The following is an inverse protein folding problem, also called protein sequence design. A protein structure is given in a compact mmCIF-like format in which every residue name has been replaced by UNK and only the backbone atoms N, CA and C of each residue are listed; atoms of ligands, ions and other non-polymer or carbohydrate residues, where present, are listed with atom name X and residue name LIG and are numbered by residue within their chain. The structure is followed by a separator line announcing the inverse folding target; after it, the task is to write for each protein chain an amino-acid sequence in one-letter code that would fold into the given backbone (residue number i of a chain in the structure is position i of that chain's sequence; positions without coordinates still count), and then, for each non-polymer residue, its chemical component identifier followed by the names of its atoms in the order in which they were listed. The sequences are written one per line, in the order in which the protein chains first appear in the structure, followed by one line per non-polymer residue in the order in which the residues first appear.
data_IF_240567336000
#
_entry.id   IF_240567336000
#
_cell.length_a   1.000
_cell.length_b   1.000
_cell.length_c   1.000
_cell.angle_alpha   90.00
_cell.angle_beta   90.00
_cell.angle_gamma   90.00
#
_symmetry.space_group_name_H-M   'P 1'
#
loop_
_entity.id
_entity.type
_entity.pdbx_description
1 polymer ?
#
# COMPACT_ATOMS: atom_id res chain seq x y z
N UNK A 1 15.18 -17.61 -14.08
CA UNK A 1 14.33 -16.48 -14.30
C UNK A 1 13.94 -16.13 -15.43
N UNK A 2 13.18 -15.76 -16.33
CA UNK A 2 13.02 -15.41 -17.70
C UNK A 2 12.74 -13.94 -17.71
N UNK A 3 12.99 -13.50 -18.73
CA UNK A 3 12.70 -11.99 -18.85
C UNK A 3 11.02 -11.49 -18.63
N UNK A 4 10.49 -12.21 -18.74
CA UNK A 4 9.51 -12.32 -18.88
C UNK A 4 8.84 -11.61 -16.85
N UNK A 5 9.21 -12.74 -16.91
CA UNK A 5 9.02 -12.43 -15.38
C UNK A 5 9.66 -11.22 -14.34
N UNK A 6 11.00 -11.21 -15.13
CA UNK A 6 11.99 -9.40 -14.49
C UNK A 6 10.67 -8.68 -15.00
N UNK A 7 10.14 -8.56 -15.81
CA UNK A 7 9.59 -7.00 -16.36
C UNK A 7 7.89 -7.09 -15.67
N UNK A 8 7.74 -8.23 -15.43
CA UNK A 8 6.27 -7.84 -14.68
C UNK A 8 6.55 -7.64 -13.25
N UNK A 9 7.56 -8.20 -12.57
CA UNK A 9 7.76 -7.85 -11.20
C UNK A 9 8.10 -6.11 -11.27
N UNK A 10 8.87 -5.98 -12.47
CA UNK A 10 9.33 -4.44 -12.18
C UNK A 10 8.35 -3.31 -12.76
N UNK A 11 7.11 -4.06 -13.78
CA UNK A 11 5.81 -3.00 -13.76
C UNK A 11 5.04 -2.99 -12.50
N UNK A 12 5.00 -3.98 -11.41
CA UNK A 12 3.65 -4.22 -10.71
C UNK A 12 4.90 -3.61 -9.85
N UNK A 13 6.28 -3.72 -9.15
CA UNK A 13 6.72 -2.58 -8.25
C UNK A 13 6.38 -1.08 -9.01
N UNK A 14 6.47 -0.47 -9.97
CA UNK A 14 6.51 0.64 -10.72
C UNK A 14 4.72 1.44 -10.43
N UNK A 15 4.10 0.37 -10.67
CA UNK A 15 2.74 0.31 -10.17
C UNK A 15 2.41 0.92 -8.69
N UNK A 16 2.74 -0.18 -8.14
CA UNK A 16 2.96 0.19 -6.27
C UNK A 16 3.48 1.94 -6.43
N UNK A 17 4.40 1.68 -6.87
CA UNK A 17 4.98 3.27 -6.59
C UNK A 17 4.10 4.43 -7.03
N UNK A 18 3.32 4.12 -8.10
CA UNK A 18 2.83 5.55 -8.50
C UNK A 18 1.38 4.85 -7.50
N UNK A 19 0.85 4.16 -7.17
CA UNK A 19 -0.31 3.66 -6.21
C UNK A 19 0.26 4.50 -4.93
N UNK A 20 1.16 4.18 -4.60
CA UNK A 20 1.73 5.18 -2.62
C UNK A 20 1.11 6.91 -2.86
N UNK A 21 2.03 7.01 -4.55
CA UNK A 21 2.25 8.60 -4.42
C UNK A 21 0.74 9.23 -4.70
N UNK A 22 -0.24 8.75 -5.51
CA UNK A 22 -1.60 9.49 -5.29
C UNK A 22 -2.64 9.07 -4.44
N UNK A 23 -2.38 7.83 -3.85
CA UNK A 23 -3.37 7.14 -2.74
C UNK A 23 -2.97 6.87 -1.45
N UNK A 24 -1.50 7.09 -1.37
CA UNK A 24 -1.37 7.31 0.44
C UNK A 24 -1.52 8.11 1.35
N UNK A 25 -1.32 8.08 2.26
CA UNK A 25 -2.05 9.47 3.49
C UNK A 25 -0.74 10.47 3.62
N UNK A 26 -0.55 10.98 2.18
CA UNK A 26 -0.24 12.33 1.97
C UNK A 26 -0.19 13.73 2.45
N UNK A 27 -2.32 13.56 2.42
CA UNK A 27 -2.98 14.52 2.78
C UNK A 27 -2.29 15.03 4.18
N UNK A 28 -1.83 14.25 5.64
CA UNK A 28 -1.26 14.73 6.85
C UNK A 28 0.12 15.66 6.31
N UNK A 29 0.75 15.93 5.01
CA UNK A 29 1.90 16.70 4.58
C UNK A 29 1.21 17.92 4.10
N UNK A 30 -0.06 18.07 3.61
CA UNK A 30 -0.68 19.01 2.96
C UNK A 30 -1.39 20.27 4.16
N UNK A 31 -1.44 21.26 3.45
CA UNK A 31 -1.97 22.44 4.27
C UNK A 31 -3.65 21.94 4.76
N UNK A 32 -4.12 22.12 5.68
CA UNK A 32 -5.47 22.18 6.74
C UNK A 32 -6.58 21.74 5.67
N UNK A 33 -6.55 23.18 5.00
CA UNK A 33 -7.66 23.45 4.33
C UNK A 33 -7.90 22.08 3.20
N UNK A 34 -6.80 21.98 2.68
CA UNK A 34 -6.85 21.08 1.12
C UNK A 34 -6.92 19.82 1.21
N UNK A 35 -6.38 19.45 3.14
CA UNK A 35 -6.41 17.91 3.39
C UNK A 35 -7.69 17.01 3.20
N UNK A 36 -9.16 17.64 3.22
CA UNK A 36 -10.00 17.19 2.88
C UNK A 36 -10.61 16.43 1.80
N UNK A 37 -9.97 17.33 1.00
CA UNK A 37 -9.94 16.69 -0.80
C UNK A 37 -9.00 16.41 -1.27
N UNK A 38 -8.29 16.44 -0.93
CA UNK A 38 -6.74 15.89 -1.10
C UNK A 38 -6.75 14.19 -0.59
N UNK A 39 -7.62 14.08 0.78
CA UNK A 39 -7.68 12.66 1.26
C UNK A 39 -9.00 11.91 0.23
N UNK A 40 -10.16 12.49 -0.01
CA UNK A 40 -11.02 11.99 -0.70
C UNK A 40 -10.68 11.82 -2.12
N UNK A 41 -10.07 12.46 -2.84
CA UNK A 41 -9.35 12.65 -4.20
C UNK A 41 -8.49 11.30 -4.11
N UNK A 42 -7.88 11.14 -3.02
CA UNK A 42 -6.64 9.69 -2.51
C UNK A 42 -7.23 8.46 -2.50
N UNK A 43 -8.62 8.39 -2.18
CA UNK A 43 -9.43 7.36 -1.64
C UNK A 43 -9.89 6.84 -2.74
N UNK A 44 -10.26 7.78 -3.76
CA UNK A 44 -11.07 7.10 -4.76
C UNK A 44 -10.43 7.13 -5.79
N UNK A 45 -9.09 6.93 -6.03
CA UNK A 45 -8.08 7.07 -7.01
C UNK A 45 -8.11 5.58 -6.26
N UNK A 46 -7.71 5.16 -5.52
CA UNK A 46 -7.26 4.24 -4.84
C UNK A 46 -8.43 2.95 -5.42
N UNK A 47 -9.96 2.83 -4.79
CA UNK A 47 -10.80 2.28 -5.44
C UNK A 47 -10.90 2.17 -6.96
N UNK A 48 -11.05 2.95 -7.88
CA UNK A 48 -11.33 3.36 -9.33
C UNK A 48 -10.20 3.07 -9.86
N UNK A 49 -8.58 3.01 -9.16
CA UNK A 49 -7.60 2.67 -10.24
C UNK A 49 -6.92 1.97 -10.14
N UNK A 50 -6.37 1.60 -8.91
CA UNK A 50 -5.41 1.10 -8.50
C UNK A 50 -5.81 0.02 -7.87
N UNK A 51 -7.16 -0.13 -7.17
CA UNK A 51 -7.07 -1.72 -5.89
C UNK A 51 -7.78 -2.50 -7.46
N UNK A 52 -8.63 -2.16 -8.02
CA UNK A 52 -9.60 -3.15 -9.46
C UNK A 52 -7.92 -3.88 -10.06
N UNK A 53 -6.87 -3.02 -10.21
CA UNK A 53 -6.11 -3.82 -10.90
C UNK A 53 -4.94 -4.96 -10.41
N UNK A 54 -4.69 -4.20 -8.64
CA UNK A 54 -4.18 -5.52 -8.02
C UNK A 54 -5.01 -6.78 -7.51
N UNK A 55 -6.62 -6.17 -7.35
CA UNK A 55 -7.17 -6.99 -7.85
C UNK A 55 -7.38 -8.50 -8.54
N UNK A 56 -7.43 -8.05 -9.38
CA UNK A 56 -7.14 -8.70 -11.09
C UNK A 56 -5.74 -9.50 -11.02
N UNK A 57 -4.83 -8.82 -10.67
CA UNK A 57 -3.48 -9.62 -10.99
C UNK A 57 -3.14 -10.52 -9.42
N UNK A 58 -3.93 -10.73 -8.35
CA UNK A 58 -3.62 -11.48 -7.31
C UNK A 58 -4.57 -12.37 -7.76
N UNK A 59 -5.83 -12.36 -8.75
CA UNK A 59 -7.18 -13.52 -8.75
C UNK A 59 -6.60 -14.08 -9.66
N UNK A 60 -5.77 -13.59 -10.77
CA UNK A 60 -5.37 -14.08 -12.36
C UNK A 60 -4.10 -15.08 -11.91
N UNK A 61 -2.94 -14.08 -10.97
CA UNK A 61 -1.81 -15.28 -10.57
C UNK A 61 -2.12 -16.12 -9.63
N UNK A 62 -3.52 -16.57 -8.87
CA UNK A 62 -3.48 -17.37 -7.58
C UNK A 62 -2.97 -17.53 -6.76
N UNK A 63 -1.42 -17.24 -6.72
CA UNK A 63 -0.54 -17.52 -5.25
C UNK A 63 -0.80 -17.20 -4.35
N UNK A 64 -1.44 -16.11 -4.29
CA UNK A 64 -1.28 -15.41 -3.06
C UNK A 64 0.12 -14.06 -3.38
N UNK A 65 0.80 -14.08 -4.23
CA UNK A 65 2.05 -13.40 -4.45
C UNK A 65 1.29 -12.49 -5.57
N UNK A 66 2.18 -11.40 -6.26
CA UNK A 66 1.57 -10.31 -7.63
C UNK A 66 2.05 -10.98 -9.07
N UNK A 67 3.63 -11.92 -8.73
CA UNK A 67 4.13 -12.59 -9.55
C UNK A 67 5.04 -14.13 -9.31
N UNK A 68 4.35 -15.05 -9.79
CA UNK A 68 4.78 -16.74 -9.43
C UNK A 68 4.40 -16.75 -8.64
N UNK A 69 5.08 -17.84 -7.39
CA UNK A 69 4.73 -18.59 -6.27
C UNK A 69 5.64 -18.13 -4.79
N UNK A 70 6.35 -17.08 -4.99
CA UNK A 70 7.49 -16.46 -4.01
C UNK A 70 7.36 -15.15 -4.14
N UNK A 71 7.51 -14.06 -2.55
CA UNK A 71 7.63 -12.98 -2.76
C UNK A 71 8.83 -12.55 -3.22
N UNK A 72 8.27 -11.23 -4.25
CA UNK A 72 9.10 -10.38 -4.52
C UNK A 72 9.14 -9.07 -4.33
N UNK A 73 10.00 -7.95 -4.53
CA UNK A 73 10.42 -6.80 -4.29
C UNK A 73 8.85 -5.62 -4.59
N UNK A 74 7.88 -6.23 -6.07
CA UNK A 74 6.72 -5.88 -6.07
C UNK A 74 5.86 -6.23 -5.01
N UNK A 75 5.77 -7.50 -4.19
CA UNK A 75 4.66 -7.56 -2.83
C UNK A 75 5.28 -6.52 -1.99
N UNK A 76 6.50 -6.53 -1.58
CA UNK A 76 6.92 -5.81 -0.43
C UNK A 76 6.43 -3.85 -0.81
N UNK A 77 6.17 -3.73 -2.04
CA UNK A 77 6.03 -2.31 -2.39
C UNK A 77 4.18 -1.71 -2.06
N UNK A 78 3.61 -3.23 -3.20
CA UNK A 78 2.20 -3.32 -2.68
C UNK A 78 1.92 -3.38 -1.15
N UNK A 79 2.47 -4.31 -0.58
CA UNK A 79 2.19 -4.58 1.08
C UNK A 79 2.39 -3.29 1.69
N UNK A 80 3.08 -2.34 1.80
CA UNK A 80 3.49 -0.89 2.38
C UNK A 80 2.20 -0.11 2.09
N UNK A 81 1.41 -0.10 1.07
CA UNK A 81 0.20 0.47 0.74
C UNK A 81 -1.08 -0.15 1.60
N UNK A 82 -0.98 -1.08 1.08
CA UNK A 82 -2.55 -1.88 1.22
C UNK A 82 -2.06 -2.02 2.78
N UNK A 83 -1.26 -2.50 4.14
CA UNK A 83 -1.19 -2.80 4.97
C UNK A 83 -1.61 -1.22 5.89
N UNK A 84 -1.10 0.05 5.25
CA UNK A 84 -0.99 1.51 5.69
C UNK A 84 -2.86 1.96 5.49
N UNK A 85 -3.53 0.82 4.24
CA UNK A 85 -4.75 1.31 4.53
C UNK A 85 -6.14 0.49 4.84
N UNK A 86 -5.30 -0.51 5.49
CA UNK A 86 -5.94 -1.64 6.58
C UNK A 86 -5.66 -1.17 7.76
N UNK A 87 -4.87 -0.66 8.79
CA UNK A 87 -4.73 0.06 9.49
C UNK A 87 -5.23 2.09 9.86
N UNK A 88 -5.40 2.37 8.24
CA UNK A 88 -6.20 3.70 8.99
C UNK A 88 -7.44 3.65 8.51
N UNK A 89 -8.02 4.39 9.56
CA UNK A 89 -9.50 4.25 9.86
C UNK A 89 -9.92 5.24 8.68
N UNK A 90 -8.93 6.32 8.16
CA UNK A 90 -9.30 7.01 7.09
C UNK A 90 -10.08 6.49 5.76
N UNK A 91 -9.40 5.09 5.41
CA UNK A 91 -9.77 4.55 4.40
C UNK A 91 -11.17 3.67 4.70
N UNK A 92 -11.82 3.60 5.55
CA UNK A 92 -12.92 3.30 5.84
C UNK A 92 -12.91 1.94 4.98
N UNK A 93 -12.10 0.76 5.68
CA UNK A 93 -12.22 -0.63 5.05
C UNK A 93 -12.20 -0.47 3.74
N UNK A 94 -11.71 -0.16 2.98
CA UNK A 94 -11.72 0.35 1.56
C UNK A 94 -11.66 -1.18 1.21
N UNK A 95 -11.00 -2.17 1.38
CA UNK A 95 -10.37 -3.60 1.16
C UNK A 95 -11.25 -4.25 1.32
N UNK A 96 -12.62 -4.51 1.84
CA UNK A 96 -13.49 -4.93 1.96
C UNK A 96 -14.38 -5.41 0.70
N UNK A 97 -13.75 -4.16 -0.37
CA UNK A 97 -14.77 -4.92 -1.56
C UNK A 97 -13.35 -5.10 -2.48
N UNK A 98 -12.03 -5.87 -2.01
CA UNK A 98 -10.93 -6.57 -3.05
C UNK A 98 -10.85 -7.14 -1.61
N UNK A 99 -10.98 -8.36 -1.82
CA UNK A 99 -10.92 -9.67 -1.29
C UNK A 99 -9.77 -10.50 -1.41
N UNK A 100 -9.26 -10.47 -2.28
CA UNK A 100 -8.03 -11.02 -2.65
C UNK A 100 -6.37 -9.62 -2.47
N UNK A 101 -6.68 -8.52 -2.52
CA UNK A 101 -6.34 -7.43 -1.63
C UNK A 101 -6.14 -7.74 -0.17
N UNK A 102 -6.97 -8.12 0.44
CA UNK A 102 -6.96 -7.87 1.95
C UNK A 102 -6.62 -9.65 1.97
N UNK A 103 -6.74 -10.44 1.70
CA UNK A 103 -6.04 -11.92 1.57
C UNK A 103 -4.64 -11.75 1.68
N UNK A 104 -4.18 -11.04 0.24
CA UNK A 104 -2.49 -10.57 -0.01
C UNK A 104 -1.99 -9.88 1.51
N UNK A 105 -2.71 -9.16 1.93
CA UNK A 105 -2.09 -8.43 3.49
C UNK A 105 -1.83 -9.48 3.99
N UNK A 106 -2.80 -10.04 4.62
CA UNK A 106 -2.61 -11.54 5.71
C UNK A 106 -2.18 -12.38 5.64
N UNK A 107 -1.60 -12.67 4.19
CA UNK A 107 -1.00 -13.70 3.82
C UNK A 107 0.55 -13.13 3.69
N UNK A 108 1.22 -11.48 3.05
CA UNK A 108 2.12 -11.25 3.35
C UNK A 108 2.67 -10.92 4.52
N UNK A 109 1.93 -10.69 5.41
CA UNK A 109 2.24 -10.30 7.07
C UNK A 109 2.43 -11.36 7.75
N UNK A 110 2.17 -12.86 7.68
CA UNK A 110 2.20 -14.18 8.49
C UNK A 110 3.61 -14.93 7.91
N UNK A 111 4.33 -14.00 6.63
CA UNK A 111 5.73 -14.46 6.48
C UNK A 111 6.67 -14.23 7.85
N UNK A 112 7.70 -15.19 8.32
CA UNK A 112 8.52 -15.30 9.56
C UNK A 112 8.61 -13.74 9.23
N UNK A 113 9.98 -13.40 8.54
CA UNK A 113 10.16 -12.26 8.75
C UNK A 113 9.84 -10.94 8.37
N UNK A 114 8.10 -10.98 7.59
CA UNK A 114 7.35 -9.74 7.54
C UNK A 114 7.19 -9.45 9.11
N UNK A 115 6.54 -10.93 9.74
CA UNK A 115 5.47 -10.74 10.99
C UNK A 115 6.99 -10.44 11.97
N UNK A 116 7.90 -10.63 12.21
CA UNK A 116 8.99 -10.02 12.94
C UNK A 116 9.22 -9.14 13.28
N UNK A 117 9.30 -8.20 12.08
CA UNK A 117 9.43 -6.72 11.74
C UNK A 117 8.14 -5.86 11.81
N UNK A 118 6.95 -6.27 11.67
CA UNK A 118 5.78 -5.93 12.39
C UNK A 118 5.44 -5.94 13.78
N UNK A 119 5.91 -6.92 14.30
CA UNK A 119 6.01 -6.85 15.49
C UNK A 119 7.52 -6.17 16.41
N UNK A 120 8.18 -5.62 15.83
CA UNK A 120 9.60 -4.35 15.85
C UNK A 120 9.11 -3.24 16.33
N UNK A 121 10.17 -2.12 16.80
CA UNK A 121 10.07 -1.30 17.03
C UNK A 121 10.55 -0.34 16.11
N UNK A 122 10.93 -0.79 15.20
CA UNK A 122 11.68 -0.54 14.09
C UNK A 122 10.42 0.10 13.03
N UNK A 123 9.41 -0.95 13.12
CA UNK A 123 8.30 -0.14 11.91
C UNK A 123 7.59 1.16 13.00
N UNK A 124 7.39 2.05 12.06
CA UNK A 124 6.69 3.01 11.76
C UNK A 124 5.80 2.86 12.29
N UNK A 125 4.74 3.53 12.71
CA UNK A 125 3.17 3.85 12.96
C UNK A 125 2.65 4.11 11.58
N UNK A 126 1.44 4.45 11.03
CA UNK A 126 0.91 5.64 10.26
C UNK A 126 0.96 6.52 10.80
N UNK A 127 1.32 7.74 9.76
CA UNK A 127 1.48 8.99 10.41
C UNK A 127 0.20 9.53 10.76
N UNK A 128 0.60 10.51 11.38
CA UNK A 128 -0.80 11.39 12.22
C UNK A 128 -0.12 12.87 12.41
N UNK A 129 -0.92 13.44 13.02
CA UNK A 129 -0.48 15.36 13.27
C UNK A 129 0.42 15.72 13.49
N UNK A 130 0.93 14.59 14.63
CA UNK A 130 1.98 14.80 15.78
C UNK A 130 3.50 14.65 15.01
N UNK A 131 3.40 14.16 13.65
CA UNK A 131 4.32 13.73 12.99
C UNK A 131 4.18 14.64 11.82
N UNK A 132 2.98 15.07 11.47
CA UNK A 132 2.79 15.89 10.29
C UNK A 132 3.41 17.27 10.75
N UNK A 133 3.27 17.56 11.68
CA UNK A 133 3.82 18.74 12.61
C UNK A 133 5.20 19.29 12.82
N UNK A 134 5.93 17.82 13.21
CA UNK A 134 7.53 17.95 13.41
C UNK A 134 7.91 18.17 11.81
N UNK A 135 7.53 16.71 10.97
CA UNK A 135 7.84 17.01 9.91
C UNK A 135 8.22 18.61 9.10
N UNK A 136 7.05 19.48 8.95
CA UNK A 136 6.79 20.69 8.32
C UNK A 136 8.29 21.72 9.23
N UNK A 137 7.88 21.42 10.63
CA UNK A 137 9.22 22.60 11.95
C UNK A 137 10.11 22.22 11.22
N UNK A 138 10.85 20.70 11.09
CA UNK A 138 11.85 20.28 10.01
C UNK A 138 12.81 20.86 8.42
N UNK A 139 11.40 20.89 7.44
CA UNK A 139 11.58 20.89 6.09
C UNK A 139 11.51 22.44 5.89
N UNK A 140 10.46 23.17 6.84
CA UNK A 140 10.19 24.96 6.75
C UNK A 140 10.33 25.64 7.92
#
# INVERSE_FOLDING_TARGET
MDYHFLCRVQMLYAGSISFRSVSGPGWFFMPTEARADAKKSAIEKAKTRYLPVFEKVLTENGTGFLVGSEATIADCALFNILSCMKEMPEYNNILDNFPQCKAFVDTFSAIPGVKKYLESPRRFPPPDDAYAKEVRAALY
#
